data_IF_524131361381
#
_entry.id   IF_524131361381
#
_cell.length_a   1.000
_cell.length_b   1.000
_cell.length_c   1.000
_cell.angle_alpha   90.00
_cell.angle_beta   90.00
_cell.angle_gamma   90.00
#
_symmetry.space_group_name_H-M   'P 1'
#
loop_
_entity.id
_entity.type
_entity.pdbx_description
1 polymer ?
#
# COMPACT_ATOMS: atom_id res chain seq x y z
N UNK A 1 19.21 -4.14 -16.07
CA UNK A 1 19.43 -5.29 -15.88
C UNK A 1 18.56 -5.84 -15.10
N UNK A 2 19.48 -7.52 -16.04
CA UNK A 2 18.31 -8.78 -15.80
C UNK A 2 17.45 -8.65 -14.31
N UNK A 3 16.54 -8.92 -13.76
CA UNK A 3 15.35 -9.07 -12.62
C UNK A 3 16.48 -10.04 -12.04
N UNK A 4 16.78 -10.12 -10.96
CA UNK A 4 17.04 -11.01 -9.56
C UNK A 4 15.79 -12.10 -9.47
N UNK A 5 16.10 -13.25 -8.91
CA UNK A 5 15.19 -14.15 -8.24
C UNK A 5 14.16 -13.97 -7.65
N UNK A 6 14.65 -13.01 -6.31
CA UNK A 6 13.88 -12.35 -5.69
C UNK A 6 12.96 -11.21 -6.38
N UNK A 7 13.55 -10.23 -7.04
CA UNK A 7 12.35 -9.51 -7.83
C UNK A 7 11.58 -10.38 -8.82
N UNK A 8 11.55 -11.43 -9.45
CA UNK A 8 10.76 -12.53 -10.05
C UNK A 8 9.75 -12.90 -8.71
N UNK A 9 10.04 -13.31 -7.62
CA UNK A 9 9.22 -13.78 -6.44
C UNK A 9 8.42 -12.47 -6.27
N UNK A 10 9.04 -11.36 -5.76
CA UNK A 10 7.89 -10.17 -5.51
C UNK A 10 7.07 -9.90 -6.79
N UNK A 11 7.45 -9.52 -7.91
CA UNK A 11 6.49 -9.63 -9.03
C UNK A 11 5.29 -10.60 -8.71
N UNK A 12 5.49 -11.74 -8.71
CA UNK A 12 4.66 -12.48 -8.40
C UNK A 12 3.27 -12.61 -7.50
N UNK A 13 4.06 -11.88 -6.23
CA UNK A 13 3.62 -12.19 -5.18
C UNK A 13 2.51 -11.04 -5.24
N UNK A 14 2.48 -9.53 -6.06
CA UNK A 14 2.27 -8.61 -6.16
C UNK A 14 1.27 -8.88 -7.84
N UNK A 15 1.52 -9.45 -8.04
CA UNK A 15 0.39 -10.06 -9.17
C UNK A 15 -0.67 -10.77 -8.53
N UNK A 16 -0.24 -11.51 -7.57
CA UNK A 16 -1.60 -12.63 -7.09
C UNK A 16 -2.51 -11.31 -5.91
N UNK A 17 -1.30 -10.77 -5.46
CA UNK A 17 -2.39 -9.90 -4.40
C UNK A 17 -3.30 -8.61 -5.25
N UNK A 18 -2.48 -8.48 -6.61
CA UNK A 18 -3.43 -7.34 -7.57
C UNK A 18 -4.96 -7.93 -7.89
N UNK A 19 -4.81 -9.61 -7.73
CA UNK A 19 -5.55 -10.07 -8.21
C UNK A 19 -6.48 -10.54 -7.43
N UNK A 20 -6.43 -10.48 -5.91
CA UNK A 20 -6.98 -10.68 -4.89
C UNK A 20 -7.87 -9.14 -4.53
N UNK A 21 -7.13 -8.22 -4.93
CA UNK A 21 -8.00 -7.30 -4.65
C UNK A 21 -8.65 -6.56 -5.52
N UNK A 22 -8.93 -6.97 -6.89
CA UNK A 22 -9.98 -7.07 -7.75
C UNK A 22 -11.45 -7.71 -7.27
N UNK A 23 -10.71 -8.73 -6.81
CA UNK A 23 -11.44 -9.83 -6.86
C UNK A 23 -12.58 -9.84 -5.31
N UNK A 24 -11.89 -9.25 -4.25
CA UNK A 24 -12.33 -8.57 -3.25
C UNK A 24 -13.13 -7.78 -3.18
N UNK A 25 -12.82 -6.79 -4.17
CA UNK A 25 -13.51 -5.28 -4.32
C UNK A 25 -14.62 -5.94 -5.54
N UNK A 26 -14.97 -6.48 -6.21
CA UNK A 26 -16.00 -6.77 -6.84
C UNK A 26 -17.15 -7.58 -5.84
N UNK A 27 -16.65 -8.54 -5.09
CA UNK A 27 -17.56 -9.29 -4.08
C UNK A 27 -17.99 -8.13 -2.92
N UNK A 28 -17.41 -7.02 -2.75
CA UNK A 28 -17.78 -6.10 -1.79
C UNK A 28 -18.91 -4.83 -2.03
N UNK A 29 -18.59 -4.86 -3.60
CA UNK A 29 -19.38 -4.14 -4.37
C UNK A 29 -19.04 -2.40 -4.01
N UNK A 30 -17.88 -2.15 -3.69
CA UNK A 30 -17.64 -0.84 -3.14
C UNK A 30 -15.81 -0.64 -3.15
N UNK A 31 -15.61 0.54 -2.88
CA UNK A 31 -14.02 0.15 -2.28
C UNK A 31 -13.44 0.88 -3.28
N UNK A 32 -12.09 1.11 -3.14
CA UNK A 32 -11.01 2.07 -3.98
C UNK A 32 -10.07 1.15 -4.64
N UNK A 33 -10.01 0.67 -5.58
CA UNK A 33 -9.19 0.15 -6.85
C UNK A 33 -7.89 0.72 -6.81
N UNK A 34 -7.69 1.90 -7.96
CA UNK A 34 -7.06 2.88 -7.98
C UNK A 34 -5.96 2.85 -7.34
N UNK A 35 -5.79 3.29 -6.08
CA UNK A 35 -4.95 3.65 -4.77
C UNK A 35 -4.43 2.09 -4.53
N UNK A 36 -4.95 1.25 -4.37
CA UNK A 36 -4.90 -0.15 -3.75
C UNK A 36 -3.67 -0.82 -4.72
N UNK A 37 -4.04 -0.70 -5.98
CA UNK A 37 -3.46 -0.96 -7.09
C UNK A 37 -1.88 -0.36 -7.47
N UNK A 38 -2.22 0.96 -7.29
CA UNK A 38 -0.64 1.99 -7.38
C UNK A 38 0.06 1.15 -6.10
N UNK A 39 -0.13 1.38 -4.81
CA UNK A 39 0.73 0.95 -3.55
C UNK A 39 1.05 -0.09 -3.36
N UNK A 40 0.62 -1.49 -4.39
CA UNK A 40 0.91 -2.86 -4.03
C UNK A 40 2.31 -3.48 -4.03
N UNK A 41 3.04 -2.82 -4.95
CA UNK A 41 4.36 -2.89 -4.91
C UNK A 41 5.24 -3.03 -3.54
N UNK A 42 5.17 -1.80 -3.55
CA UNK A 42 5.85 -1.18 -2.26
C UNK A 42 5.55 -1.66 -1.17
N UNK A 43 3.98 -2.15 -0.91
CA UNK A 43 3.75 -2.73 0.40
C UNK A 43 4.21 -4.76 0.59
N UNK A 44 4.10 -5.09 -1.24
CA UNK A 44 4.68 -6.08 -1.43
C UNK A 44 6.31 -6.23 -1.03
N UNK A 45 7.01 -5.53 -1.19
CA UNK A 45 8.39 -5.07 -1.14
C UNK A 45 8.99 -5.06 0.56
N UNK A 46 7.98 -4.45 1.09
CA UNK A 46 8.15 -4.04 2.74
C UNK A 46 7.74 -5.26 3.36
N UNK A 47 6.65 -5.56 2.69
CA UNK A 47 6.64 -7.10 3.89
C UNK A 47 7.21 -8.83 3.36
N UNK A 48 7.79 -8.98 1.92
CA UNK A 48 8.08 -10.06 1.61
C UNK A 48 9.73 -9.89 1.41
N UNK A 49 10.12 -8.54 1.77
CA UNK A 49 11.80 -8.23 1.87
C UNK A 49 12.40 -7.49 2.75
N UNK A 50 11.68 -6.72 3.57
CA UNK A 50 12.61 -5.94 4.18
C UNK A 50 11.77 -6.00 5.49
N UNK A 51 10.78 -5.79 6.25
CA UNK A 51 9.99 -5.98 7.51
C UNK A 51 10.31 -6.91 8.08
N UNK A 52 10.83 -6.97 9.56
CA UNK A 52 10.73 -8.06 10.74
C UNK A 52 9.29 -8.33 10.88
N UNK A 53 8.56 -9.17 10.96
CA UNK A 53 7.49 -9.51 11.38
C UNK A 53 7.21 -10.96 11.74
N UNK A 54 6.37 -11.14 12.74
CA UNK A 54 5.54 -12.44 12.50
C UNK A 54 4.53 -12.69 12.49
N UNK A 55 3.59 -13.24 11.44
CA UNK A 55 2.35 -13.58 11.11
C UNK A 55 1.66 -13.80 12.23
N UNK A 56 1.84 -14.91 13.05
CA UNK A 56 1.46 -15.81 14.18
C UNK A 56 1.87 -15.03 15.62
N UNK A 57 2.66 -14.17 15.45
CA UNK A 57 2.51 -12.98 16.87
C UNK A 57 2.43 -11.88 16.39
N UNK A 58 1.29 -11.07 16.01
CA UNK A 58 0.84 -10.06 15.42
C UNK A 58 1.53 -9.24 16.84
N UNK A 59 1.91 -9.35 18.32
CA UNK A 59 1.29 -8.50 18.93
C UNK A 59 2.95 -8.57 19.46
N UNK A 60 4.29 -8.82 18.48
CA UNK A 60 5.43 -9.21 19.25
C UNK A 60 6.50 -7.97 19.17
N UNK A 61 6.01 -7.51 20.31
CA UNK A 61 6.92 -5.79 20.35
C UNK A 61 8.17 -5.34 19.23
N UNK A 62 8.94 -6.59 19.31
CA UNK A 62 9.87 -5.68 18.56
C UNK A 62 10.25 -6.11 17.02
N UNK A 63 8.59 -6.39 16.97
CA UNK A 63 7.93 -6.21 14.81
C UNK A 63 8.79 -5.29 13.97
N UNK A 64 8.65 -4.72 13.36
CA UNK A 64 8.59 -3.58 12.29
C UNK A 64 7.03 -2.99 12.30
N UNK A 65 6.91 -2.06 12.53
CA UNK A 65 5.44 -1.33 12.12
C UNK A 65 5.17 -1.03 10.86
N UNK A 66 3.79 -1.30 10.37
CA UNK A 66 3.67 -0.46 8.92
C UNK A 66 1.86 -0.03 9.19
N UNK A 67 2.25 1.78 8.70
CA UNK A 67 0.80 2.37 8.89
C UNK A 67 0.47 2.70 7.46
N UNK A 68 -0.39 2.36 7.17
CA UNK A 68 -1.10 2.85 5.72
C UNK A 68 -1.82 4.55 6.06
N UNK A 69 -1.13 4.94 6.37
CA UNK A 69 -1.96 6.91 6.44
C UNK A 69 -3.12 6.75 5.29
N UNK A 70 -3.22 6.44 3.71
CA UNK A 70 -3.50 6.14 2.90
C UNK A 70 -4.79 5.40 3.08
N UNK A 71 -5.79 5.33 3.97
CA UNK A 71 -6.51 4.30 4.45
C UNK A 71 -7.44 3.15 3.68
N UNK A 72 -8.25 4.22 2.77
CA UNK A 72 -8.52 4.19 1.77
C UNK A 72 -8.11 2.96 0.72
N UNK A 73 -6.58 2.90 0.67
CA UNK A 73 -6.37 1.84 0.20
C UNK A 73 -6.06 0.51 0.77
N UNK A 74 -6.46 0.57 1.86
CA UNK A 74 -7.07 -0.69 2.60
C UNK A 74 -6.70 -2.36 1.83
N UNK A 75 -7.95 -2.14 0.58
CA UNK A 75 -7.81 -3.62 0.10
C UNK A 75 -6.09 -4.01 -0.42
N UNK A 76 -5.29 -3.21 -0.66
CA UNK A 76 -3.65 -3.61 -1.22
C UNK A 76 -3.02 -4.44 0.59
N UNK A 77 -3.38 -3.47 1.53
CA UNK A 77 -2.64 -3.65 2.98
C UNK A 77 -3.41 -5.24 2.98
N UNK A 78 -4.74 -5.69 3.17
CA UNK A 78 -4.96 -6.58 3.32
C UNK A 78 -4.75 -8.17 2.44
N UNK A 79 -5.11 -7.91 1.03
CA UNK A 79 -4.19 -8.72 0.51
C UNK A 79 -2.77 -9.25 0.90
N UNK A 80 -1.80 -8.56 1.32
CA UNK A 80 -0.29 -8.22 1.55
C UNK A 80 -0.98 -9.13 2.76
N UNK A 81 -1.22 -8.67 3.91
CA UNK A 81 -1.60 -9.49 4.82
C UNK A 81 -1.99 -10.90 5.03
N UNK A 82 -2.96 -11.45 4.24
CA UNK A 82 -3.52 -12.42 3.64
C UNK A 82 -2.37 -13.03 3.43
N UNK A 83 -1.50 -12.80 2.47
CA UNK A 83 -0.51 -13.67 1.79
C UNK A 83 0.44 -13.46 2.53
N UNK A 84 0.60 -12.81 3.98
CA UNK A 84 2.14 -13.09 4.77
C UNK A 84 1.58 -13.82 5.80
N UNK A 85 0.08 -14.22 6.11
CA UNK A 85 -0.27 -15.58 6.92
C UNK A 85 -0.98 -15.07 7.76
N UNK A 86 -1.29 -13.58 8.32
CA UNK A 86 -1.94 -13.03 9.30
C UNK A 86 -3.68 -13.84 9.29
N UNK A 87 -4.24 -13.92 8.36
CA UNK A 87 -5.32 -14.86 7.96
C UNK A 87 -5.11 -15.10 6.73
N UNK A 88 -6.51 -16.62 6.97
CA UNK A 88 -6.67 -17.11 5.53
C UNK A 88 -7.20 -16.11 4.29
N UNK A 89 -7.14 -16.25 2.92
CA UNK A 89 -6.92 -15.55 2.27
C UNK A 89 -8.52 -15.56 1.67
N UNK A 90 -9.46 -16.50 1.66
CA UNK A 90 -10.82 -16.73 1.76
C UNK A 90 -11.68 -15.35 2.37
N UNK A 91 -10.81 -14.90 3.80
CA UNK A 91 -11.31 -14.01 4.66
C UNK A 91 -11.78 -12.79 3.46
N UNK A 92 -10.60 -12.49 2.48
CA UNK A 92 -11.17 -11.60 1.81
C UNK A 92 -12.06 -11.32 1.25
N UNK A 93 -13.04 -12.07 1.09
CA UNK A 93 -14.43 -11.83 0.62
C UNK A 93 -15.54 -11.64 1.47
N UNK A 94 -14.87 -10.77 2.56
CA UNK A 94 -15.53 -10.49 3.68
C UNK A 94 -15.34 -9.34 3.95
N UNK A 95 -14.54 -8.59 2.99
CA UNK A 95 -14.56 -6.87 3.00
C UNK A 95 -15.86 -6.18 3.23
N UNK A 96 -15.86 -5.26 4.12
CA UNK A 96 -16.67 -4.07 4.13
C UNK A 96 -18.14 -4.77 4.28
N UNK A 97 -18.25 -6.67 4.93
CA UNK A 97 -19.34 -6.87 5.44
C UNK A 97 -19.57 -6.81 6.43
N UNK A 98 -20.88 -6.70 7.08
CA UNK A 98 -21.34 -6.75 8.28
C UNK A 98 -20.49 -7.90 9.26
N UNK A 99 -19.72 -7.57 10.71
CA UNK A 99 -19.66 -8.50 11.85
C UNK A 99 -17.91 -9.12 10.82
N UNK A 100 -17.55 -8.38 9.55
CA UNK A 100 -15.82 -8.80 9.39
C UNK A 100 -14.96 -8.05 9.66
N UNK A 101 -13.84 -8.30 9.84
CA UNK A 101 -12.96 -7.60 10.58
C UNK A 101 -12.29 -7.15 9.81
N UNK A 102 -12.92 -6.66 8.46
CA UNK A 102 -12.36 -5.99 7.07
C UNK A 102 -12.99 -4.96 7.18
N UNK A 103 -12.71 -4.02 7.79
CA UNK A 103 -13.43 -2.66 7.42
C UNK A 103 -13.00 -2.20 5.99
N UNK A 104 -13.82 -1.20 5.88
CA UNK A 104 -13.32 -0.54 4.62
C UNK A 104 -12.10 0.65 4.70
N UNK A 105 -11.64 0.50 5.85
CA UNK A 105 -10.60 1.19 6.55
C UNK A 105 -9.73 0.72 7.78
N UNK A 106 -8.08 0.58 7.63
CA UNK A 106 -7.51 -0.27 8.60
C UNK A 106 -8.68 -0.08 10.30
N UNK A 107 -8.61 -0.76 10.48
CA UNK A 107 -9.36 -0.84 11.94
C UNK A 107 -8.08 -1.62 13.38
N UNK A 108 -7.62 -1.06 13.93
CA UNK A 108 -6.45 -1.72 14.86
C UNK A 108 -7.52 -2.55 15.89
N UNK A 109 -8.39 -2.07 16.02
CA UNK A 109 -9.78 -3.00 17.26
C UNK A 109 -10.04 -4.21 16.39
N UNK A 110 -10.39 -4.24 15.56
CA UNK A 110 -10.69 -5.40 14.23
C UNK A 110 -9.90 -6.24 14.04
N UNK A 111 -8.52 -6.09 13.69
CA UNK A 111 -8.02 -7.33 13.03
C UNK A 111 -6.02 -7.17 13.54
N UNK A 112 -5.63 -8.10 14.39
CA UNK A 112 -4.80 -7.96 14.58
C UNK A 112 -3.35 -7.63 13.45
N UNK A 113 -2.28 -7.05 14.13
CA UNK A 113 -1.27 -6.26 13.15
C UNK A 113 -1.72 -5.63 11.88
N UNK A 114 -2.84 -4.80 12.93
CA UNK A 114 -3.35 -3.44 11.99
C UNK A 114 -2.35 -2.45 13.16
N UNK A 115 -1.81 -1.42 12.64
CA UNK A 115 -1.14 -0.29 13.51
C UNK A 115 -1.88 0.64 14.63
N UNK A 116 -2.91 1.04 13.23
CA UNK A 116 -3.30 2.33 13.69
C UNK A 116 -4.93 2.08 12.58
N UNK A 117 -5.75 3.06 13.26
CA UNK A 117 -6.88 3.17 12.84
C UNK A 117 -6.73 4.26 11.95
N UNK A 118 -6.73 4.54 10.38
CA UNK A 118 -7.04 5.40 9.44
C UNK A 118 -8.11 5.49 8.20
N UNK A 119 -8.03 6.95 7.48
CA UNK A 119 -8.98 6.97 6.95
C UNK A 119 -9.35 8.64 6.86
N UNK A 120 -9.47 8.75 7.54
CA UNK A 120 -9.31 10.31 7.95
C UNK A 120 -7.97 10.83 7.77
N UNK A 121 -8.24 11.59 6.73
CA UNK A 121 -6.54 11.51 5.82
C UNK A 121 -5.23 12.47 6.59
N UNK A 122 -4.35 12.32 6.68
CA UNK A 122 -3.15 13.49 7.43
C UNK A 122 -2.70 13.02 8.38
N UNK A 123 -3.83 12.06 9.19
CA UNK A 123 -3.34 11.57 10.21
C UNK A 123 -2.31 10.66 10.94
N UNK A 124 -2.21 9.86 9.61
CA UNK A 124 -0.97 8.59 10.20
C UNK A 124 0.37 9.23 10.26
N UNK A 125 0.55 9.87 9.29
CA UNK A 125 2.09 10.73 10.00
C UNK A 125 2.59 10.98 11.21
N UNK A 126 1.49 11.91 12.21
CA UNK A 126 1.19 12.13 13.33
C UNK A 126 1.54 10.88 14.16
N UNK A 127 0.64 9.32 14.06
CA UNK A 127 0.83 8.77 14.68
C UNK A 127 2.20 8.00 14.52
N UNK A 128 2.46 7.81 13.18
CA UNK A 128 3.70 6.95 13.25
C UNK A 128 5.10 7.84 13.63
N UNK A 129 4.92 8.94 13.60
CA UNK A 129 6.10 10.15 14.44
C UNK A 129 6.21 9.72 15.95
N UNK A 130 4.71 9.80 16.69
CA UNK A 130 4.79 9.32 17.94
C UNK A 130 5.18 7.82 17.83
N UNK A 131 4.75 6.79 17.31
CA UNK A 131 5.07 5.74 17.67
C UNK A 131 7.05 5.32 17.37
N UNK A 132 7.16 6.14 16.41
CA UNK A 132 8.95 6.09 16.18
C UNK A 132 9.53 6.64 17.44
N UNK A 133 9.53 7.78 17.97
CA UNK A 133 9.87 7.95 19.14
C UNK A 133 9.93 7.00 20.58
N UNK A 134 8.13 6.67 20.53
CA UNK A 134 7.87 5.84 21.70
C UNK A 134 9.05 4.19 21.32
N UNK A 135 9.05 4.23 20.44
CA UNK A 135 9.86 2.62 19.96
C UNK A 135 11.38 3.19 20.40
N UNK A 136 12.22 4.77 19.67
CA UNK A 136 13.46 4.96 20.57
C UNK A 136 13.46 5.00 21.87
N UNK A 137 12.35 5.78 22.56
CA UNK A 137 12.93 6.01 23.99
C UNK A 137 12.74 4.39 24.61
N UNK A 138 12.13 3.54 24.25
CA UNK A 138 12.30 2.24 24.71
C UNK A 138 12.80 1.21 24.75
N UNK A 139 13.87 1.67 23.35
CA UNK A 139 15.39 1.42 23.23
C UNK A 139 15.38 0.03 22.20
N UNK A 140 13.90 -0.04 21.47
CA UNK A 140 13.60 -1.10 20.47
C UNK A 140 14.25 -0.63 18.96
N UNK A 141 14.56 -2.09 18.60
CA UNK A 141 14.89 -2.02 17.57
C UNK A 141 14.09 -1.66 15.92
N UNK A 142 13.08 -2.21 16.30
CA UNK A 142 11.73 -2.11 15.68
C UNK A 142 11.81 -0.30 14.60
N UNK A 143 11.22 -1.01 13.49
CA UNK A 143 11.35 0.54 12.67
C UNK A 143 9.83 0.75 12.17
N UNK A 144 9.34 1.45 11.81
CA UNK A 144 8.22 2.53 11.21
C UNK A 144 7.83 2.93 10.65
N UNK A 145 7.01 2.18 9.20
CA UNK A 145 6.79 2.79 7.94
C UNK A 145 5.26 3.09 7.57
N UNK A 146 5.80 4.35 6.75
CA UNK A 146 4.26 5.33 7.23
C UNK A 146 4.12 5.48 5.52
N UNK A 147 2.67 4.73 4.78
CA UNK A 147 2.41 4.99 3.61
C UNK A 147 1.34 6.36 3.59
N UNK A 148 1.67 6.86 2.99
CA UNK A 148 1.19 8.40 2.51
C UNK A 148 0.78 8.27 0.89
N UNK A 149 -0.81 8.92 0.79
CA UNK A 149 -0.84 9.38 -0.46
C UNK A 149 -0.52 11.14 -0.89
N UNK A 150 -0.79 11.33 -1.90
CA UNK A 150 -0.49 12.59 -2.75
C UNK A 150 -1.44 13.41 -2.50
N UNK A 151 -2.70 12.86 -2.43
CA UNK A 151 -3.85 13.85 -2.14
C UNK A 151 -3.72 13.76 -0.56
N UNK A 152 -3.01 13.18 0.19
CA UNK A 152 -3.20 13.16 1.33
C UNK A 152 -2.07 13.89 2.07
N UNK A 153 -1.14 14.59 1.16
CA UNK A 153 -0.16 15.40 1.73
C UNK A 153 -0.57 16.95 1.73
N UNK A 154 -2.09 17.22 1.09
CA UNK A 154 -2.35 19.00 1.08
C UNK A 154 -2.74 18.92 2.56
N UNK A 155 -3.31 17.78 3.68
CA UNK A 155 -3.69 18.23 4.57
C UNK A 155 -2.43 19.07 5.55
N UNK A 156 -2.87 19.93 6.45
CA UNK A 156 -1.77 20.50 7.39
C UNK A 156 -1.60 19.85 8.69
N UNK A 157 -1.86 19.23 8.69
CA UNK A 157 -1.03 18.08 10.09
C UNK A 157 -0.16 17.08 9.40
N UNK A 158 -0.12 16.69 8.07
CA UNK A 158 1.04 16.36 7.34
C UNK A 158 2.52 17.14 7.59
N UNK A 159 2.32 18.40 7.00
CA UNK A 159 3.12 19.41 7.35
C UNK A 159 3.97 19.65 8.96
N UNK A 160 3.17 19.81 9.46
CA UNK A 160 2.56 19.68 11.23
C UNK A 160 4.02 18.25 11.45
N UNK A 161 3.89 17.80 11.59
CA UNK A 161 4.12 16.30 11.67
C UNK A 161 6.00 16.42 10.52
N UNK A 162 5.49 16.74 9.44
CA UNK A 162 6.75 16.65 8.73
C UNK A 162 8.14 17.63 9.04
N UNK A 163 7.31 18.55 9.93
CA UNK A 163 8.46 19.76 10.80
C UNK A 163 9.07 19.10 11.88
N UNK A 164 8.03 18.69 12.46
CA UNK A 164 8.33 18.14 13.90
C UNK A 164 9.52 16.77 13.73
N UNK A 165 9.32 16.39 13.15
CA UNK A 165 9.80 14.92 12.94
C UNK A 165 11.88 15.29 12.99
N UNK A 166 12.11 15.56 12.31
CA UNK A 166 13.87 15.94 12.00
C UNK A 166 14.08 16.84 13.57
N UNK A 167 13.17 17.99 13.76
CA UNK A 167 13.31 18.92 15.33
C UNK A 167 13.51 17.97 16.61
N UNK A 168 12.61 16.47 16.30
CA UNK A 168 13.37 16.03 17.50
C UNK A 168 14.64 15.05 17.52
N UNK A 169 15.45 15.26 16.21
CA UNK A 169 16.69 14.57 16.35
C UNK A 169 17.98 15.88 16.86
N UNK A 170 16.93 17.40 16.67
CA UNK A 170 18.31 18.25 17.26
C UNK A 170 18.06 18.17 18.98
N UNK A 171 16.86 17.62 19.57
CA UNK A 171 16.78 17.35 20.93
C UNK A 171 17.18 15.80 21.53
N UNK A 172 17.90 15.30 20.86
CA UNK A 172 18.57 14.07 21.18
C UNK A 172 17.71 12.71 20.57
N UNK A 173 16.62 13.16 20.13
CA UNK A 173 16.13 11.59 19.79
C UNK A 173 15.75 11.55 18.28
N UNK A 174 16.83 11.21 17.34
CA UNK A 174 16.59 11.37 16.07
C UNK A 174 15.82 10.15 15.35
N UNK A 175 15.40 10.37 14.61
CA UNK A 175 13.92 9.14 14.29
C UNK A 175 14.30 8.93 13.01
N UNK A 176 15.89 8.65 13.15
CA UNK A 176 16.42 7.51 11.76
C UNK A 176 15.95 6.04 11.97
N UNK A 177 14.57 5.98 12.28
CA UNK A 177 13.31 4.75 12.12
C UNK A 177 12.11 4.38 11.98
N UNK A 178 12.08 6.29 11.82
CA UNK A 178 11.12 6.25 11.09
C UNK A 178 11.64 6.49 9.22
N UNK A 179 10.39 5.71 8.48
CA UNK A 179 10.50 6.20 6.96
C UNK A 179 9.00 6.08 6.27
N UNK A 180 9.27 7.26 5.53
CA UNK A 180 7.86 7.68 5.08
C UNK A 180 7.78 7.71 3.64
N UNK A 181 6.93 6.92 2.95
CA UNK A 181 6.79 6.79 1.71
C UNK A 181 6.25 6.72 1.34
N UNK A 182 5.93 8.40 0.39
CA UNK A 182 4.66 8.64 -0.87
C UNK A 182 4.26 7.92 -1.35
N UNK A 183 2.98 7.05 -2.00
CA UNK A 183 2.57 6.98 -3.51
C UNK A 183 2.12 8.12 -3.95
N UNK A 184 3.02 8.12 -4.84
CA UNK A 184 2.81 9.27 -5.43
C UNK A 184 2.46 9.29 -7.53
N UNK A 185 1.38 8.66 -7.19
CA UNK A 185 0.39 8.49 -8.13
C UNK A 185 -0.06 9.64 -9.26
N UNK A 186 -0.14 10.81 -8.91
CA UNK A 186 -0.90 12.06 -9.14
C UNK A 186 -1.77 12.65 -9.51
N UNK A 187 -2.91 11.32 -8.56
CA UNK A 187 -4.35 11.53 -8.80
C UNK A 187 -5.17 11.47 -7.25
N UNK A 188 -5.69 12.41 -7.00
CA UNK A 188 -6.51 12.45 -5.74
C UNK A 188 -8.10 11.85 -6.29
N UNK A 189 -8.96 12.38 -5.46
CA UNK A 189 -10.12 11.98 -5.66
C UNK A 189 -11.08 12.25 -6.73
N UNK A 190 -10.93 13.39 -7.28
CA UNK A 190 -12.11 13.80 -8.08
C UNK A 190 -11.22 14.66 -9.64
N UNK A 191 -9.79 14.49 -9.74
CA UNK A 191 -8.78 14.73 -10.49
C UNK A 191 -7.21 14.53 -10.14
N UNK A 192 -6.54 14.78 -11.35
CA UNK A 192 -5.28 15.00 -11.29
C UNK A 192 -4.71 15.82 -10.25
N UNK A 193 -3.54 15.91 -8.47
CA UNK A 193 -3.15 16.57 -7.99
C UNK A 193 -2.77 18.54 -8.61
N UNK A 194 -2.53 17.91 -9.72
CA UNK A 194 -1.98 19.63 -9.95
C UNK A 194 -3.31 20.33 -10.61
N UNK A 195 -4.36 19.59 -10.99
CA UNK A 195 -5.58 20.38 -10.94
C UNK A 195 -6.36 20.73 -9.83
N UNK A 196 -6.24 20.05 -8.72
CA UNK A 196 -7.06 20.82 -7.70
C UNK A 196 -6.48 21.45 -6.51
N UNK A 197 -4.97 20.68 -6.05
CA UNK A 197 -3.97 21.39 -5.56
C UNK A 197 -2.19 21.24 -5.88
N UNK A 198 -1.61 21.52 -6.83
CA UNK A 198 -0.49 21.02 -6.58
C UNK A 198 0.90 21.18 -5.51
N UNK A 199 1.08 20.23 -5.76
CA UNK A 199 2.06 19.08 -4.33
C UNK A 199 3.63 20.02 -4.41
N UNK A 200 4.25 20.40 -6.33
CA UNK A 200 5.42 20.57 -6.16
C UNK A 200 5.69 22.10 -5.96
N UNK A 201 6.87 21.90 -5.39
CA UNK A 201 8.22 21.03 -5.79
C UNK A 201 8.19 19.81 -4.20
N UNK A 202 7.72 18.69 -4.18
CA UNK A 202 7.23 18.08 -3.36
C UNK A 202 8.83 17.88 -2.27
N UNK A 203 9.90 17.80 -3.17
CA UNK A 203 11.25 16.95 -2.86
C UNK A 203 12.12 17.98 -2.01
N UNK A 204 11.85 19.18 -2.78
CA UNK A 204 12.51 20.55 -1.77
C UNK A 204 11.75 21.04 -0.53
N UNK A 205 10.64 21.01 -0.81
CA UNK A 205 9.76 21.07 0.87
C UNK A 205 10.40 19.98 1.46
N UNK A 206 9.94 18.90 1.41
CA UNK A 206 10.75 18.04 2.64
C UNK A 206 11.72 17.88 2.72
N UNK A 207 12.87 18.17 1.99
CA UNK A 207 14.34 18.58 2.40
C UNK A 207 14.25 19.57 3.31
N UNK A 208 13.77 20.58 2.87
CA UNK A 208 13.69 21.90 3.74
C UNK A 208 13.31 21.69 5.43
N UNK A 209 12.74 20.70 5.64
CA UNK A 209 12.33 20.25 6.86
C UNK A 209 13.57 19.43 7.47
N UNK A 210 14.69 19.25 6.41
CA UNK A 210 15.78 18.67 7.15
C UNK A 210 15.39 16.69 7.28
N UNK A 211 14.47 16.64 6.17
CA UNK A 211 14.28 15.18 5.93
C UNK A 211 15.41 14.47 4.50
N UNK A 212 15.86 13.21 4.91
CA UNK A 212 16.36 12.50 3.92
C UNK A 212 15.65 12.37 2.83
N UNK A 213 15.54 12.99 1.33
CA UNK A 213 15.07 12.27 0.44
C UNK A 213 15.67 11.52 -0.93
N UNK A 214 15.41 10.46 -1.12
CA UNK A 214 14.94 10.01 -2.35
C UNK A 214 13.93 9.82 -3.20
N UNK A 215 14.21 9.97 -4.86
CA UNK A 215 13.09 9.15 -5.57
C UNK A 215 13.43 8.03 -6.33
N UNK A 216 12.22 7.43 -6.45
CA UNK A 216 12.45 5.48 -6.81
C UNK A 216 11.26 5.36 -7.80
N UNK A 217 11.20 4.60 -8.95
CA UNK A 217 10.16 4.01 -9.45
C UNK A 217 9.38 3.04 -8.42
N UNK A 218 8.04 3.67 -7.97
CA UNK A 218 7.15 2.48 -6.86
C UNK A 218 6.54 1.45 -7.50
N UNK A 219 7.07 1.30 -8.72
CA UNK A 219 6.91 -0.32 -9.50
C UNK A 219 7.94 -1.16 -9.68
N UNK A 220 9.01 -0.59 -9.52
CA UNK A 220 10.46 -1.39 -9.66
C UNK A 220 11.13 -1.63 -7.97
N UNK A 221 10.83 -3.36 -7.92
CA UNK A 221 10.90 -4.02 -6.46
C UNK A 221 12.72 -3.52 -6.30
N UNK A 222 13.85 -3.39 -7.29
CA UNK A 222 14.70 -3.32 -6.93
C UNK A 222 15.29 -1.77 -6.57
N UNK A 223 14.56 -0.63 -6.89
CA UNK A 223 14.80 0.67 -6.44
C UNK A 223 13.82 0.46 -5.07
N UNK A 224 12.68 0.12 -4.70
CA UNK A 224 12.45 0.17 -3.67
C UNK A 224 12.61 -0.05 -2.17
N UNK A 225 13.42 -1.63 -2.92
CA UNK A 225 14.60 -2.44 -1.83
C UNK A 225 15.75 -1.58 -1.47
N UNK A 226 16.67 -0.51 -2.75
CA UNK A 226 17.27 0.06 -2.31
C UNK A 226 17.49 0.94 -1.66
N UNK A 227 16.16 1.92 -1.97
CA UNK A 227 15.68 2.88 -0.99
C UNK A 227 15.55 2.90 0.71
N UNK A 228 15.02 1.22 0.95
CA UNK A 228 14.56 0.86 2.16
C UNK A 228 15.89 -0.01 2.93
N UNK A 229 16.59 -0.11 2.49
CA UNK A 229 18.16 -0.21 2.58
C UNK A 229 18.88 1.35 3.35
N UNK A 230 18.66 2.09 2.52
CA UNK A 230 19.38 3.33 2.45
C UNK A 230 18.53 4.12 3.77
N UNK A 231 17.52 3.71 3.99
CA UNK A 231 16.29 4.22 5.31
C UNK A 231 16.82 3.17 6.89
N UNK A 232 17.30 2.24 6.03
CA UNK A 232 17.95 1.16 7.42
C UNK A 232 19.27 1.46 7.68
N UNK A 233 19.72 1.98 6.60
CA UNK A 233 21.28 2.55 7.13
C UNK A 233 21.41 3.78 7.63
N UNK A 234 20.39 5.15 7.17
CA UNK A 234 20.68 6.56 7.78
C UNK A 234 20.31 6.37 9.06
N UNK A 235 21.31 7.47 9.65
CA UNK A 235 21.68 7.79 10.94
C UNK A 235 21.03 9.10 11.15
N UNK A 236 20.66 9.60 12.15
CA UNK A 236 20.66 10.90 12.74
C UNK A 236 19.24 11.36 12.52
N UNK A 237 18.48 10.97 11.36
CA UNK A 237 17.10 11.71 11.29
C UNK A 237 16.22 10.67 10.31
N UNK A 238 14.73 11.15 9.81
CA UNK A 238 14.16 10.47 9.54
C UNK A 238 14.21 10.43 7.58
N UNK A 239 14.03 9.25 6.86
CA UNK A 239 13.34 9.65 5.62
C UNK A 239 12.56 9.37 5.03
N UNK A 240 12.22 10.12 3.97
CA UNK A 240 10.83 10.20 2.75
C UNK A 240 11.04 9.89 1.72
N UNK A 241 10.38 8.70 1.47
CA UNK A 241 10.56 7.97 -0.21
C UNK A 241 9.50 8.61 -1.06
N UNK A 242 9.77 9.25 -2.34
CA UNK A 242 8.66 9.69 -2.97
C UNK A 242 8.88 8.17 -4.01
N UNK A 243 7.85 7.94 -3.93
CA UNK A 243 7.41 6.33 -5.02
C UNK A 243 6.85 6.36 -6.05
N UNK A 244 6.89 7.26 -7.30
CA UNK A 244 6.50 7.25 -8.50
C UNK A 244 5.71 6.20 -9.22
N UNK A 245 3.97 6.35 -8.58
CA UNK A 245 3.51 5.35 -9.31
C UNK A 245 2.67 5.86 -10.58
N UNK A 246 1.66 4.73 -10.83
CA UNK A 246 0.72 4.43 -11.40
C UNK A 246 -1.01 4.18 -10.90
N UNK A 247 -1.80 5.10 -10.36
CA UNK A 247 -2.76 5.08 -10.19
C UNK A 247 -3.73 3.49 -11.20
N UNK A 248 -4.23 2.72 -10.80
CA UNK A 248 -4.92 1.46 -11.14
C UNK A 248 -4.12 0.85 -12.00
N UNK A 249 -2.07 0.29 -11.47
CA UNK A 249 -1.44 -0.56 -11.98
C UNK A 249 -1.58 -1.76 -11.93
N UNK A 250 -1.41 -1.94 -13.80
CA UNK A 250 -1.59 -3.53 -13.88
C UNK A 250 -3.44 -3.71 -14.94
N UNK A 251 -4.07 -3.04 -14.99
CA UNK A 251 -5.38 -3.13 -15.42
C UNK A 251 -5.52 -1.69 -16.35
N UNK A 252 -5.43 -1.68 -17.80
CA UNK A 252 -5.36 -0.65 -18.71
C UNK A 252 -6.35 0.36 -18.82
N UNK A 253 -7.97 -0.03 -18.65
CA UNK A 253 -9.54 0.65 -18.36
C UNK A 253 -8.84 1.61 -17.12
N UNK A 254 -7.92 1.24 -15.91
CA UNK A 254 -7.69 1.81 -14.76
C UNK A 254 -6.86 2.65 -14.43
N UNK A 255 -5.80 2.50 -15.41
CA UNK A 255 -4.73 3.53 -15.44
C UNK A 255 -4.89 4.70 -15.41
N UNK A 256 -4.50 5.59 -14.39
CA UNK A 256 -4.23 6.87 -14.81
C UNK A 256 -5.46 7.63 -15.26
N UNK A 257 -6.43 6.97 -14.62
CA UNK A 257 -8.01 7.44 -14.74
C UNK A 257 -8.62 7.58 -12.95
N UNK A 258 -9.17 8.96 -12.71
CA UNK A 258 -9.52 9.41 -11.74
C UNK A 258 -10.89 8.48 -11.12
N UNK A 259 -11.84 8.46 -12.21
CA UNK A 259 -13.13 7.71 -11.81
C UNK A 259 -13.16 6.18 -11.01
N UNK A 260 -11.73 5.55 -11.08
CA UNK A 260 -11.35 4.53 -10.82
C UNK A 260 -10.55 4.38 -8.81
N UNK A 261 -10.72 5.80 -8.96
CA UNK A 261 -10.54 6.25 -7.38
C UNK A 261 -11.43 5.36 -6.35
N UNK A 262 -12.89 5.74 -5.89
CA UNK A 262 -13.52 5.11 -5.55
C UNK A 262 -14.84 3.94 -5.58
N UNK A 263 -14.59 3.67 -7.30
CA UNK A 263 -15.35 2.51 -8.08
C UNK A 263 -15.18 1.03 -8.04
N UNK A 264 -15.69 0.49 -6.76
CA UNK A 264 -15.53 -0.71 -7.11
C UNK A 264 -15.66 -1.72 -8.72
N UNK A 265 -15.37 -2.84 -9.22
CA UNK A 265 -15.38 -2.74 -10.75
C UNK A 265 -16.41 -3.79 -10.50
N UNK A 266 -17.32 -3.96 -11.09
CA UNK A 266 -18.46 -4.72 -11.83
C UNK A 266 -17.98 -6.54 -12.08
N UNK A 267 -18.27 -7.49 -11.77
CA UNK A 267 -17.86 -8.74 -12.31
C UNK A 267 -16.98 -8.86 -13.09
N UNK A 268 -17.86 -8.13 -14.68
CA UNK A 268 -17.55 -8.42 -15.72
C UNK A 268 -16.03 -7.19 -15.92
N UNK A 269 -16.08 -6.36 -15.44
CA UNK A 269 -14.94 -5.54 -15.31
C UNK A 269 -14.05 -6.21 -14.50
N UNK A 270 -13.79 -7.09 -13.42
CA UNK A 270 -13.11 -7.49 -12.64
C UNK A 270 -12.33 -8.50 -13.18
N UNK A 271 -13.29 -9.21 -13.90
CA UNK A 271 -12.57 -10.57 -15.10
C UNK A 271 -11.92 -9.82 -16.07
N UNK A 272 -12.06 -8.83 -16.65
CA UNK A 272 -11.61 -8.28 -17.78
C UNK A 272 -10.06 -7.62 -16.92
N UNK A 273 -9.71 -7.20 -15.68
CA UNK A 273 -8.80 -6.80 -14.54
C UNK A 273 -7.91 -7.76 -14.70
N UNK A 274 -8.28 -8.90 -13.84
CA UNK A 274 -8.13 -9.90 -13.67
C UNK A 274 -6.73 -10.90 -14.79
N UNK A 275 -7.76 -11.01 -16.19
CA UNK A 275 -7.00 -11.49 -17.04
C UNK A 275 -6.04 -10.38 -18.11
N UNK A 276 -6.07 -8.76 -17.70
CA UNK A 276 -4.68 -7.89 -18.04
C UNK A 276 -3.95 -8.45 -17.11
N UNK A 277 -4.03 -8.19 -15.45
CA UNK A 277 -3.31 -8.86 -14.49
C UNK A 277 -2.12 -9.81 -14.99
N UNK A 278 -2.85 -10.70 -15.39
CA UNK A 278 -2.67 -12.34 -15.78
C UNK A 278 -1.45 -12.37 -16.69
N UNK A 279 -1.99 -11.65 -17.53
CA UNK A 279 -1.07 -10.98 -18.71
C UNK A 279 -1.01 -11.85 -20.00
N UNK A 280 -2.42 -12.37 -19.96
CA UNK A 280 -3.19 -12.98 -21.16
C UNK A 280 -4.19 -12.09 -22.00
N UNK A 281 -3.99 -12.43 -23.05
CA UNK A 281 -4.90 -12.16 -24.33
C UNK A 281 -5.73 -12.33 -24.32
N UNK A 282 -7.18 -11.49 -24.74
CA UNK A 282 -8.58 -12.02 -25.08
C UNK A 282 -8.45 -13.00 -26.36
N UNK A 283 -7.96 -13.46 -27.13
CA UNK A 283 -8.00 -14.36 -27.47
C UNK A 283 -7.18 -15.70 -27.31
N UNK A 284 -6.88 -15.75 -26.40
CA UNK A 284 -5.93 -16.48 -25.79
C UNK A 284 -6.94 -17.26 -24.15
N UNK A 285 -8.18 -16.33 -23.72
CA UNK A 285 -8.38 -16.85 -22.30
C UNK A 285 -9.00 -17.46 -21.79
N UNK A 286 -9.94 -17.94 -22.98
CA UNK A 286 -10.83 -19.24 -22.84
C UNK A 286 -9.74 -20.71 -23.00
N UNK A 287 -8.56 -20.71 -23.69
CA UNK A 287 -7.72 -21.72 -23.47
C UNK A 287 -7.43 -21.60 -22.06
N UNK A 288 -6.45 -20.47 -21.91
CA UNK A 288 -5.99 -20.00 -20.33
C UNK A 288 -6.93 -21.21 -19.24
N UNK A 289 -8.25 -20.43 -19.28
CA UNK A 289 -9.39 -20.90 -18.61
C UNK A 289 -9.45 -22.28 -18.74
N UNK A 290 -9.16 -23.13 -19.72
CA UNK A 290 -9.47 -24.48 -19.76
C UNK A 290 -8.30 -25.32 -18.91
N UNK A 291 -7.29 -24.98 -18.95
CA UNK A 291 -5.65 -25.56 -17.91
C UNK A 291 -5.51 -25.14 -16.78
N UNK A 292 -6.37 -23.84 -16.60
CA UNK A 292 -6.10 -22.71 -15.23
C UNK A 292 -7.13 -23.04 -14.62
N UNK A 293 -7.47 -24.32 -13.54
CA UNK A 293 -8.53 -25.09 -12.67
C UNK A 293 -8.39 -23.78 -11.83
N UNK A 294 -7.98 -22.93 -11.28
CA UNK A 294 -8.08 -22.07 -9.76
C UNK A 294 -8.40 -20.27 -10.46
N UNK A 295 -7.88 -20.21 -11.48
CA UNK A 295 -8.24 -18.55 -12.54
C UNK A 295 -9.67 -19.16 -12.82
N UNK A 296 -10.41 -20.49 -13.74
CA UNK A 296 -11.32 -20.97 -13.81
C UNK A 296 -12.92 -20.71 -13.12
N UNK A 297 -12.54 -21.22 -11.47
CA UNK A 297 -13.42 -21.35 -10.55
C UNK A 297 -13.10 -19.78 -10.02
N UNK A 298 -12.49 -19.11 -9.99
CA UNK A 298 -12.36 -17.53 -9.80
C UNK A 298 -13.17 -16.50 -10.40
N UNK A 299 -13.71 -17.10 -11.83
CA UNK A 299 -14.09 -16.15 -12.97
C UNK A 299 -15.47 -16.84 -12.77
N UNK A 300 -15.64 -17.80 -12.54
CA UNK A 300 -17.35 -18.91 -12.31
C UNK A 300 -17.48 -18.27 -11.22
N UNK A 301 -17.05 -17.99 -9.85
CA UNK A 301 -17.64 -17.32 -8.82
C UNK A 301 -17.93 -15.85 -8.79
N UNK A 302 -16.96 -14.85 -9.95
CA UNK A 302 -17.25 -13.64 -10.14
C UNK A 302 -18.39 -13.65 -10.96
N UNK A 303 -18.59 -14.68 -11.88
CA UNK A 303 -19.60 -14.40 -12.98
C UNK A 303 -20.99 -14.36 -11.96
N UNK A 304 -21.05 -15.47 -11.29
CA UNK A 304 -21.91 -15.75 -10.13
C UNK A 304 -22.97 -14.31 -9.19
N UNK A 305 -22.02 -13.51 -8.99
CA UNK A 305 -22.22 -12.42 -8.88
C UNK A 305 -23.53 -11.62 -9.31
N UNK A 306 -23.13 -11.55 -10.61
CA UNK A 306 -24.15 -11.16 -11.72
C UNK A 306 -25.48 -11.73 -11.91
N UNK A 307 -25.92 -12.49 -10.95
CA UNK A 307 -26.84 -13.32 -10.82
C UNK A 307 -28.06 -12.83 -9.13
N UNK A 308 -27.18 -12.09 -8.59
CA UNK A 308 -27.41 -11.54 -7.51
C UNK A 308 -27.85 -10.19 -7.48
#
# INVERSE_FOLDING_TARGET
MAPSRDDVRLDAIARACRVQIIRMLAHAGSGHPGGSLSVIDILVTLFFARMRYDARRPDWAERDRVILSKGHAVPALYAVMAKAGYFPEEQLLTLRKLGSPLQGHPDRTALPGIEAATGSLGQGLSVALGMALGLKLAASPARVYCVLGDGEIQEGQVWEAAMEAPKLGQTGHPLDNLTVILDYNKIQLDNFVTKILDLEPVVAKWQSFGWAVVEIDGHDHQQIGKALDQAGALRGGPMFIVAHTVKGKGVSFMENDPEWHGKAPTPAEAIRAIREILGVSEAAWENYLATESATRALVEELRGLEKK
#
